data_IF_858142760612
#
_entry.id   IF_858142760612
#
_cell.length_a   1.000
_cell.length_b   1.000
_cell.length_c   1.000
_cell.angle_alpha   90.00
_cell.angle_beta   90.00
_cell.angle_gamma   90.00
#
_symmetry.space_group_name_H-M   'P 1'
#
loop_
_entity.id
_entity.type
_entity.pdbx_description
1 polymer ?
#
# COMPACT_ATOMS: atom_id res chain seq x y z
N UNK A 1 27.35 48.91 -31.28
CA UNK A 1 26.22 47.92 -30.94
C UNK A 1 25.13 48.76 -30.83
N UNK A 2 24.55 48.50 -32.02
CA UNK A 2 22.97 49.10 -32.35
C UNK A 2 21.97 48.33 -31.35
N UNK A 3 21.12 48.84 -30.29
CA UNK A 3 20.00 48.31 -29.79
C UNK A 3 18.86 48.60 -30.89
N UNK A 4 18.35 47.33 -31.44
CA UNK A 4 17.06 47.14 -32.04
C UNK A 4 16.08 47.80 -31.62
N UNK A 5 15.36 48.92 -31.37
CA UNK A 5 14.07 49.48 -31.12
C UNK A 5 13.42 49.04 -31.61
N UNK A 6 12.62 47.71 -31.45
CA UNK A 6 11.40 47.02 -32.13
C UNK A 6 10.15 48.06 -31.51
N UNK A 7 9.47 48.47 -32.46
CA UNK A 7 8.10 48.96 -32.43
C UNK A 7 7.08 48.12 -32.42
N UNK A 8 5.64 48.18 -31.33
CA UNK A 8 5.25 47.13 -31.26
C UNK A 8 4.13 47.02 -32.39
N UNK A 9 4.30 48.24 -33.53
CA UNK A 9 3.24 48.04 -34.47
C UNK A 9 4.21 46.86 -35.52
N UNK A 10 5.94 46.91 -35.24
CA UNK A 10 6.36 46.06 -36.54
C UNK A 10 6.29 44.84 -36.01
N UNK A 11 6.31 44.43 -34.82
CA UNK A 11 6.45 43.18 -33.96
C UNK A 11 4.60 42.94 -34.37
N UNK A 12 3.64 43.75 -34.23
CA UNK A 12 2.02 42.87 -34.68
C UNK A 12 1.95 42.30 -35.90
N UNK A 13 2.74 43.39 -36.85
CA UNK A 13 2.71 43.20 -38.30
C UNK A 13 3.78 41.80 -38.46
N UNK A 14 4.53 41.64 -38.45
CA UNK A 14 5.39 40.29 -38.38
C UNK A 14 4.30 39.04 -37.73
N UNK A 15 4.07 39.30 -36.67
CA UNK A 15 3.03 38.19 -36.01
C UNK A 15 1.84 37.59 -36.96
N UNK A 16 1.56 38.71 -37.35
CA UNK A 16 0.41 38.48 -38.56
C UNK A 16 0.90 37.74 -39.76
N UNK A 17 1.97 38.23 -40.14
CA UNK A 17 2.30 37.38 -41.27
C UNK A 17 2.87 35.99 -41.04
N UNK A 18 3.14 34.94 -39.89
CA UNK A 18 2.95 34.25 -39.50
C UNK A 18 1.75 33.08 -40.27
N UNK A 19 2.20 32.10 -41.03
CA UNK A 19 1.20 30.82 -41.75
C UNK A 19 0.55 30.42 -40.30
N UNK A 20 -0.78 29.99 -40.33
CA UNK A 20 -1.33 29.56 -38.98
C UNK A 20 -0.66 27.70 -39.36
N UNK A 21 -0.20 27.57 -37.94
CA UNK A 21 0.15 26.30 -37.78
C UNK A 21 -0.62 25.49 -37.36
N UNK A 22 -1.20 24.73 -38.59
CA UNK A 22 -2.10 23.59 -38.31
C UNK A 22 -1.23 22.27 -38.19
N UNK A 23 -1.20 21.51 -37.29
CA UNK A 23 -0.34 20.47 -37.12
C UNK A 23 -1.70 19.21 -37.97
N UNK A 24 -1.35 18.81 -39.07
CA UNK A 24 -1.95 17.66 -40.00
C UNK A 24 -1.64 16.45 -39.66
N UNK A 25 -1.11 16.24 -38.64
CA UNK A 25 -0.79 14.76 -38.06
C UNK A 25 -1.89 14.23 -37.23
N UNK A 26 -2.35 12.97 -37.98
CA UNK A 26 -3.71 12.45 -37.15
C UNK A 26 -3.64 11.89 -35.87
N UNK A 27 -3.63 11.30 -34.95
CA UNK A 27 -3.69 11.03 -33.71
C UNK A 27 -2.74 9.57 -33.46
N UNK A 28 -3.42 9.02 -34.60
CA UNK A 28 -2.78 7.43 -34.43
C UNK A 28 -1.35 7.80 -35.01
N UNK A 29 -0.88 9.02 -35.85
CA UNK A 29 0.62 8.78 -36.38
C UNK A 29 1.04 9.58 -35.01
N UNK A 30 0.40 10.05 -34.23
CA UNK A 30 1.40 10.57 -33.17
C UNK A 30 1.68 9.71 -32.27
N UNK A 31 0.33 8.77 -32.02
CA UNK A 31 0.50 7.43 -31.06
C UNK A 31 1.71 6.62 -31.34
N UNK A 32 1.90 6.30 -32.93
CA UNK A 32 2.66 5.21 -33.76
C UNK A 32 3.95 5.87 -33.35
N UNK A 33 4.76 7.20 -33.08
CA UNK A 33 5.55 7.80 -33.03
C UNK A 33 5.72 7.78 -31.63
N UNK A 34 5.11 7.77 -30.73
CA UNK A 34 5.44 7.58 -29.06
C UNK A 34 5.48 6.50 -29.08
N UNK A 35 4.64 5.34 -29.56
CA UNK A 35 5.30 4.02 -29.16
C UNK A 35 6.69 3.31 -29.56
N UNK A 36 6.85 4.15 -30.99
CA UNK A 36 8.07 3.52 -31.70
C UNK A 36 9.69 4.92 -30.99
N UNK A 37 9.57 6.17 -30.30
CA UNK A 37 10.26 6.68 -29.25
C UNK A 37 10.86 6.00 -28.33
N UNK A 38 9.59 4.90 -27.83
CA UNK A 38 10.33 3.82 -26.63
C UNK A 38 11.36 3.34 -26.67
N UNK A 39 12.31 2.98 -28.27
CA UNK A 39 13.19 2.08 -28.31
C UNK A 39 14.68 2.78 -28.69
N UNK A 40 15.23 3.90 -27.85
CA UNK A 40 16.16 4.33 -28.34
C UNK A 40 17.42 4.01 -27.37
N UNK A 41 17.92 3.01 -26.52
CA UNK A 41 19.44 2.97 -26.08
C UNK A 41 19.49 3.11 -24.71
N UNK A 42 19.71 1.54 -23.34
CA UNK A 42 20.21 1.37 -22.31
C UNK A 42 22.09 1.67 -23.11
N UNK A 43 22.78 2.38 -22.25
CA UNK A 43 23.99 2.75 -21.88
C UNK A 43 25.18 1.34 -21.46
N UNK A 44 25.67 0.99 -22.69
CA UNK A 44 26.37 -0.79 -22.39
C UNK A 44 27.24 -0.66 -20.85
N UNK A 45 26.77 -0.99 -19.91
CA UNK A 45 27.40 -1.08 -18.49
C UNK A 45 28.78 -2.52 -19.13
N UNK A 46 29.56 -2.02 -18.53
CA UNK A 46 31.13 -3.19 -18.97
C UNK A 46 30.81 -4.56 -18.05
N UNK A 47 30.53 -5.82 -18.08
CA UNK A 47 30.20 -6.66 -17.73
C UNK A 47 31.65 -6.94 -17.06
N UNK A 48 32.30 -7.23 -15.81
CA UNK A 48 33.20 -7.22 -15.00
C UNK A 48 32.88 -9.19 -14.24
N UNK A 49 32.47 -9.90 -15.23
CA UNK A 49 32.00 -11.05 -14.47
C UNK A 49 32.78 -12.41 -14.31
N UNK A 50 34.10 -12.43 -14.58
CA UNK A 50 34.57 -13.68 -13.99
C UNK A 50 35.44 -13.67 -12.70
N UNK A 51 36.03 -12.37 -12.72
CA UNK A 51 36.91 -12.11 -11.74
C UNK A 51 36.81 -11.88 -10.15
N UNK A 52 35.46 -11.32 -9.91
CA UNK A 52 34.94 -11.84 -8.42
C UNK A 52 34.58 -12.77 -7.70
N UNK A 53 33.93 -13.37 -8.79
CA UNK A 53 33.77 -15.08 -8.05
C UNK A 53 35.13 -15.56 -7.73
N UNK A 54 35.75 -15.82 -7.90
CA UNK A 54 37.03 -17.04 -7.93
C UNK A 54 37.88 -15.69 -6.71
N UNK A 55 37.88 -15.16 -6.57
CA UNK A 55 38.04 -14.70 -4.81
C UNK A 55 37.44 -14.64 -3.88
N UNK A 56 35.45 -15.19 -4.07
CA UNK A 56 34.42 -15.32 -2.96
C UNK A 56 34.65 -16.81 -2.80
N UNK A 57 35.14 -17.78 -3.61
CA UNK A 57 34.98 -18.69 -3.66
C UNK A 57 36.74 -19.88 -2.59
N UNK A 58 37.39 -18.68 -2.94
CA UNK A 58 39.50 -18.82 -2.58
C UNK A 58 38.57 -18.65 -0.67
N UNK A 59 37.51 -17.42 -0.40
CA UNK A 59 37.58 -16.85 0.80
C UNK A 59 36.34 -17.98 1.65
N UNK A 60 35.61 -18.50 0.57
CA UNK A 60 34.75 -19.41 1.33
C UNK A 60 35.50 -20.12 1.95
N UNK A 61 36.33 -21.55 1.16
CA UNK A 61 37.52 -22.79 1.27
C UNK A 61 38.35 -22.42 2.49
N UNK A 62 38.53 -20.88 2.54
CA UNK A 62 39.56 -20.45 3.74
C UNK A 62 38.57 -21.06 5.42
N UNK A 63 37.59 -20.14 5.15
CA UNK A 63 36.41 -20.03 6.24
C UNK A 63 36.70 -21.42 6.62
N UNK A 64 36.11 -22.40 5.10
CA UNK A 64 35.36 -24.28 6.10
C UNK A 64 36.69 -25.16 6.50
N UNK A 65 38.07 -24.73 6.34
CA UNK A 65 38.88 -25.51 6.33
C UNK A 65 39.50 -25.56 7.75
N UNK A 66 38.99 -24.74 9.29
CA UNK A 66 39.38 -25.25 10.44
C UNK A 66 38.54 -26.13 10.98
N UNK A 67 37.14 -26.24 10.13
CA UNK A 67 35.99 -26.90 10.84
C UNK A 67 35.54 -28.68 10.79
N UNK A 68 36.60 -28.80 9.46
CA UNK A 68 36.77 -30.08 9.00
C UNK A 68 37.80 -30.98 9.95
N UNK A 69 38.66 -30.70 10.60
CA UNK A 69 39.60 -31.16 11.32
C UNK A 69 39.79 -32.09 12.72
N UNK A 70 38.36 -31.37 13.58
CA UNK A 70 38.64 -31.67 14.66
C UNK A 70 37.37 -33.00 14.98
N UNK A 71 38.17 -34.47 13.99
CA UNK A 71 37.55 -35.63 14.53
C UNK A 71 38.01 -35.78 13.92
N UNK A 72 39.25 -36.74 15.39
CA UNK A 72 40.04 -37.83 15.32
C UNK A 72 40.26 -37.79 16.93
N UNK A 73 39.89 -38.64 16.86
CA UNK A 73 39.96 -39.44 18.65
C UNK A 73 40.45 -38.51 20.08
N UNK A 74 40.03 -39.44 21.49
CA UNK A 74 39.62 -39.09 22.33
C UNK A 74 40.20 -39.55 23.68
N UNK A 75 39.62 -38.60 24.74
CA UNK A 75 39.82 -39.12 26.23
C UNK A 75 39.66 -38.08 27.25
N UNK A 76 38.40 -38.12 27.61
CA UNK A 76 38.28 -37.22 29.50
C UNK A 76 39.66 -36.78 29.97
N UNK A 77 39.39 -35.54 31.00
CA UNK A 77 39.62 -35.23 32.16
C UNK A 77 38.45 -34.25 32.63
N UNK A 78 38.11 -34.59 34.16
CA UNK A 78 36.89 -34.11 35.15
C UNK A 78 38.22 -32.45 35.52
N UNK A 79 37.07 -31.58 35.93
CA UNK A 79 37.27 -30.74 37.62
C UNK A 79 37.60 -29.34 37.29
N UNK A 80 36.35 -28.72 37.51
CA UNK A 80 36.17 -27.41 38.41
C UNK A 80 36.72 -26.05 38.41
N UNK A 81 36.02 -25.33 38.61
CA UNK A 81 35.49 -24.05 38.74
C UNK A 81 36.10 -22.76 37.51
N UNK A 82 34.92 -22.02 38.06
CA UNK A 82 34.28 -20.98 38.76
C UNK A 82 33.48 -19.83 38.09
N UNK A 83 32.79 -19.25 38.47
CA UNK A 83 31.42 -17.81 38.16
C UNK A 83 32.51 -16.75 37.17
N UNK A 84 31.70 -16.73 35.95
CA UNK A 84 31.34 -15.28 35.87
C UNK A 84 30.30 -14.79 34.97
N UNK A 85 29.23 -14.95 35.62
CA UNK A 85 28.11 -14.19 34.97
C UNK A 85 28.05 -12.83 34.83
N UNK A 86 28.50 -12.90 33.42
CA UNK A 86 28.58 -11.23 32.79
C UNK A 86 26.88 -11.68 31.46
N UNK A 87 26.40 -10.78 31.87
CA UNK A 87 25.36 -10.64 31.44
C UNK A 87 25.94 -9.24 29.74
N UNK A 88 25.94 -10.33 29.05
CA UNK A 88 26.12 -9.47 27.78
C UNK A 88 24.64 -9.58 26.80
N UNK A 89 23.85 -8.95 27.80
CA UNK A 89 22.45 -8.12 27.00
C UNK A 89 22.82 -6.67 26.85
N UNK A 90 23.06 -6.35 25.53
CA UNK A 90 22.80 -5.34 24.96
C UNK A 90 23.91 -4.41 24.13
N UNK A 91 23.25 -4.80 22.13
CA UNK A 91 23.08 -3.75 21.94
C UNK A 91 22.42 -4.70 20.45
N UNK A 92 22.75 -5.47 20.43
CA UNK A 92 21.99 -6.33 18.82
C UNK A 92 20.73 -6.54 18.68
N UNK A 93 20.08 -6.77 20.34
CA UNK A 93 18.71 -7.20 20.40
C UNK A 93 17.95 -6.25 20.41
N UNK A 94 18.68 -4.80 21.01
CA UNK A 94 17.87 -3.68 21.22
C UNK A 94 17.44 -3.26 19.49
N UNK A 95 18.38 -3.06 18.63
CA UNK A 95 18.30 -2.76 17.39
C UNK A 95 17.26 -3.33 16.48
N UNK A 96 18.06 -4.73 16.59
CA UNK A 96 16.24 -5.87 16.17
C UNK A 96 15.68 -5.53 16.81
N UNK A 97 15.31 -5.14 17.91
CA UNK A 97 13.95 -4.87 18.74
C UNK A 97 13.00 -3.69 17.74
N UNK A 98 14.23 -2.54 17.59
CA UNK A 98 13.55 -1.21 17.43
C UNK A 98 13.58 -1.24 15.78
N UNK A 99 14.07 -2.32 15.15
CA UNK A 99 13.97 -2.31 13.79
C UNK A 99 12.37 -3.29 13.62
N UNK A 100 11.56 -4.23 13.80
CA UNK A 100 10.89 -4.85 14.12
C UNK A 100 9.52 -3.96 14.77
N UNK A 101 9.86 -2.67 15.52
CA UNK A 101 8.52 -1.74 15.89
C UNK A 101 8.50 -0.98 15.15
N UNK A 102 9.59 -0.66 14.00
CA UNK A 102 9.49 0.28 12.79
C UNK A 102 8.25 -0.57 11.60
N UNK A 103 8.53 -1.92 11.62
CA UNK A 103 8.19 -2.67 10.51
C UNK A 103 6.15 -2.27 10.30
N UNK A 104 5.68 -2.16 11.04
CA UNK A 104 4.58 -2.35 11.25
C UNK A 104 3.70 -1.22 9.53
N UNK A 105 2.69 -2.26 8.83
CA UNK A 105 1.98 -1.87 7.85
C UNK A 105 0.91 -1.47 8.42
N UNK A 106 0.17 -0.94 9.64
CA UNK A 106 -1.05 -0.14 10.24
C UNK A 106 -0.97 1.19 10.82
N UNK A 107 -2.00 1.82 11.01
CA UNK A 107 -1.87 3.11 11.84
C UNK A 107 -2.58 2.63 12.67
N UNK A 108 -1.84 2.66 13.94
CA UNK A 108 -2.84 2.36 15.12
C UNK A 108 -4.18 3.23 15.61
N UNK A 109 -5.31 2.92 16.17
CA UNK A 109 -6.16 3.11 16.33
C UNK A 109 -5.76 4.85 16.84
N UNK A 110 -5.41 5.32 17.93
CA UNK A 110 -5.37 6.13 18.60
C UNK A 110 -4.68 7.48 17.95
N UNK A 111 -3.74 7.05 16.86
CA UNK A 111 -3.54 8.80 15.63
C UNK A 111 -3.88 8.51 14.31
N UNK A 112 -5.41 7.69 14.67
CA UNK A 112 -6.33 7.66 13.05
C UNK A 112 -6.23 9.21 12.66
N UNK A 113 -6.51 10.70 13.84
CA UNK A 113 -6.97 11.61 13.40
C UNK A 113 -5.15 12.42 12.13
N UNK A 114 -4.17 11.60 12.67
CA UNK A 114 -2.86 11.81 11.92
C UNK A 114 -2.44 11.55 10.34
N UNK A 115 -3.44 10.88 10.53
CA UNK A 115 -3.24 10.09 8.75
C UNK A 115 -5.07 10.20 8.00
N UNK A 116 -4.62 10.40 6.57
CA UNK A 116 -5.66 10.26 5.40
C UNK A 116 -5.07 9.27 4.93
N UNK A 117 -6.32 8.16 4.41
CA UNK A 117 -6.17 7.20 3.60
C UNK A 117 -6.82 7.75 1.99
N UNK A 118 -5.76 7.58 1.09
CA UNK A 118 -6.00 7.34 -0.46
C UNK A 118 -6.02 6.16 -0.56
N UNK A 119 -6.84 5.30 -1.96
CA UNK A 119 -6.25 4.21 -2.45
C UNK A 119 -5.73 4.95 -3.77
N UNK A 120 -4.69 3.89 -4.34
CA UNK A 120 -4.05 4.02 -5.50
C UNK A 120 -4.04 2.45 -5.96
N UNK A 121 -4.12 2.03 -7.53
CA UNK A 121 -4.09 0.63 -8.03
C UNK A 121 -2.95 0.85 -8.83
N UNK A 122 -2.30 -0.54 -9.08
CA UNK A 122 -1.20 -1.20 -9.70
C UNK A 122 -1.99 -0.90 -10.88
N UNK A 123 -1.54 -0.84 -12.36
CA UNK A 123 -1.80 -0.18 -13.16
C UNK A 123 -1.82 -1.60 -14.11
N UNK A 124 -0.82 -2.12 -13.78
CA UNK A 124 -0.27 -3.71 -14.01
C UNK A 124 -1.25 -5.02 -13.60
N UNK A 125 -1.43 -4.88 -12.60
CA UNK A 125 -1.87 -6.28 -11.53
C UNK A 125 -3.52 -5.71 -11.44
N UNK A 126 -3.69 -4.55 -11.62
CA UNK A 126 -5.10 -4.07 -11.62
C UNK A 126 -5.55 -3.83 -9.98
N UNK A 127 -4.69 -4.40 -8.70
CA UNK A 127 -4.52 -4.40 -7.67
C UNK A 127 -4.98 -3.49 -6.98
N UNK A 128 -5.63 -2.90 -6.30
CA UNK A 128 -6.32 -1.82 -5.23
C UNK A 128 -5.77 -2.31 -4.11
N UNK A 129 -4.69 -1.08 -3.62
CA UNK A 129 -3.59 -0.83 -1.97
C UNK A 129 -3.94 0.70 -1.80
N UNK A 130 -5.01 0.81 -0.62
CA UNK A 130 -5.20 1.36 0.65
C UNK A 130 -3.85 2.18 1.12
N UNK A 131 -3.56 3.80 0.94
CA UNK A 131 -2.07 4.03 1.51
C UNK A 131 -2.72 4.85 2.38
N UNK A 132 -2.09 5.11 3.44
CA UNK A 132 -2.40 6.08 5.09
C UNK A 132 -1.01 7.51 4.28
N UNK A 133 -1.67 8.22 4.28
CA UNK A 133 -0.68 9.39 4.19
C UNK A 133 -0.82 10.51 5.67
N UNK A 134 0.38 10.00 6.33
CA UNK A 134 0.44 11.41 7.39
C UNK A 134 0.43 12.62 7.20
N UNK A 135 -0.57 12.94 7.73
CA UNK A 135 -1.48 14.19 7.49
C UNK A 135 0.12 15.35 7.92
N UNK A 136 0.32 16.80 6.83
CA UNK A 136 1.37 17.77 7.21
C UNK A 136 1.09 18.73 8.01
N UNK A 137 -0.63 19.11 8.09
CA UNK A 137 -1.22 19.79 8.81
C UNK A 137 -2.31 19.70 9.19
N UNK A 138 -2.72 20.18 10.47
CA UNK A 138 -4.21 19.31 11.32
C UNK A 138 -5.62 19.75 10.32
N UNK A 139 -5.61 20.30 9.23
CA UNK A 139 -6.83 21.19 8.80
C UNK A 139 -6.53 20.74 6.80
N UNK A 140 -5.84 19.82 6.89
CA UNK A 140 -5.85 19.23 5.87
C UNK A 140 -6.72 18.13 4.92
N UNK A 141 -7.38 18.72 3.53
CA UNK A 141 -8.58 17.90 2.99
C UNK A 141 -8.06 17.15 2.68
N UNK A 142 -9.00 16.31 2.14
CA UNK A 142 -9.01 14.96 1.72
C UNK A 142 -8.68 15.49 0.30
N UNK A 143 -9.13 16.33 -0.92
CA UNK A 143 -8.68 17.32 -2.35
C UNK A 143 -6.89 17.09 -1.76
N UNK A 144 -6.61 17.83 -1.10
CA UNK A 144 -4.81 18.03 -1.13
C UNK A 144 -4.62 16.85 -1.04
N UNK A 145 -5.00 16.00 -0.17
CA UNK A 145 -4.30 14.37 -0.08
C UNK A 145 -4.18 13.68 -0.95
N UNK A 146 -5.39 13.60 -2.21
CA UNK A 146 -5.60 12.96 -3.32
C UNK A 146 -4.34 13.69 -4.07
N UNK A 147 -4.35 14.91 -3.89
CA UNK A 147 -3.31 15.22 -5.46
C UNK A 147 -1.80 15.33 -4.91
N UNK A 148 -1.71 15.18 -3.43
CA UNK A 148 -0.58 14.59 -3.16
C UNK A 148 0.19 13.14 -3.38
N UNK A 149 -1.13 12.04 -3.76
CA UNK A 149 -1.18 10.65 -3.76
C UNK A 149 -0.73 10.25 -5.35
N UNK A 150 -0.92 11.54 -6.02
CA UNK A 150 -0.11 11.54 -7.07
C UNK A 150 1.35 11.78 -7.55
N UNK A 151 1.79 11.90 -6.54
CA UNK A 151 3.11 12.44 -6.18
C UNK A 151 4.35 10.64 -5.47
N UNK A 152 3.52 10.55 -5.44
CA UNK A 152 3.54 9.17 -4.46
C UNK A 152 4.47 8.12 -5.41
N UNK A 153 5.62 8.43 -5.83
CA UNK A 153 6.80 7.44 -6.04
C UNK A 153 6.78 5.79 -5.04
N UNK A 154 5.39 5.52 -5.01
CA UNK A 154 4.83 3.90 -4.46
C UNK A 154 4.91 3.20 -6.10
N UNK A 155 4.61 3.09 -6.80
CA UNK A 155 4.64 2.12 -7.87
C UNK A 155 4.95 3.23 -9.45
N UNK A 156 5.90 1.93 -9.92
CA UNK A 156 6.19 2.98 -11.45
C UNK A 156 4.91 3.64 -12.25
N UNK A 157 3.79 2.83 -12.07
CA UNK A 157 2.45 3.03 -13.13
C UNK A 157 1.44 3.25 -12.39
N UNK A 158 1.56 3.79 -11.08
CA UNK A 158 0.24 4.12 -9.95
C UNK A 158 -0.65 4.99 -10.98
N UNK A 159 -2.01 4.31 -10.88
CA UNK A 159 -3.18 4.48 -11.13
C UNK A 159 -4.11 5.32 -10.43
N UNK A 160 -3.79 6.88 -9.96
CA UNK A 160 -5.05 7.40 -8.80
C UNK A 160 -6.06 8.18 -8.98
N UNK A 161 -6.70 8.51 -8.39
CA UNK A 161 -8.17 9.15 -8.20
C UNK A 161 -7.90 10.49 -9.27
N UNK A 162 -7.14 11.30 -8.81
CA UNK A 162 -6.62 12.67 -9.88
C UNK A 162 -6.51 11.91 -11.75
N UNK A 163 -5.60 10.92 -12.00
CA UNK A 163 -5.66 10.32 -13.25
C UNK A 163 -6.88 10.66 -14.00
N UNK A 164 -8.41 10.54 -13.21
CA UNK A 164 -9.73 10.65 -13.95
C UNK A 164 -10.40 11.68 -13.67
N UNK A 165 -10.11 12.88 -12.79
CA UNK A 165 -10.74 14.08 -12.24
C UNK A 165 -9.63 15.24 -12.30
N UNK A 166 -9.95 15.50 -13.42
CA UNK A 166 -9.40 17.01 -14.15
C UNK A 166 -10.20 17.99 -14.04
N UNK A 167 -9.83 19.30 -13.15
CA UNK A 167 -10.98 20.27 -12.62
C UNK A 167 -12.08 19.89 -11.67
N UNK A 168 -11.51 19.13 -10.87
CA UNK A 168 -12.65 18.79 -9.62
C UNK A 168 -12.58 19.25 -8.24
N UNK A 169 -13.78 20.04 -8.01
CA UNK A 169 -13.63 20.43 -6.50
C UNK A 169 -14.08 19.36 -5.47
N UNK A 170 -13.68 19.36 -4.47
CA UNK A 170 -13.93 18.11 -3.62
C UNK A 170 -14.63 19.14 -2.10
N UNK A 171 -15.70 18.75 -1.83
CA UNK A 171 -16.40 19.79 -0.63
C UNK A 171 -16.74 18.42 0.45
N UNK A 172 -16.26 18.96 1.68
CA UNK A 172 -16.40 18.11 2.57
C UNK A 172 -17.67 18.54 3.72
N UNK A 173 -18.73 17.62 3.78
CA UNK A 173 -19.58 17.91 4.55
C UNK A 173 -20.13 17.26 5.73
N UNK A 174 -18.71 17.41 6.76
CA UNK A 174 -18.78 16.52 7.86
C UNK A 174 -20.52 16.50 8.32
N UNK A 175 -20.97 17.22 8.85
CA UNK A 175 -22.13 17.20 9.38
C UNK A 175 -22.73 16.14 8.60
N UNK A 176 -22.95 15.43 7.61
CA UNK A 176 -23.71 14.53 7.19
C UNK A 176 -23.31 13.30 6.96
N UNK A 177 -21.96 13.53 7.09
CA UNK A 177 -21.06 12.32 6.49
C UNK A 177 -21.00 12.47 5.00
N UNK A 178 -21.12 13.63 4.34
CA UNK A 178 -20.79 13.32 2.76
C UNK A 178 -19.83 13.77 2.29
N UNK A 179 -19.12 13.31 1.29
CA UNK A 179 -18.50 13.73 0.41
C UNK A 179 -18.67 14.36 -1.12
N UNK A 180 -18.95 15.91 -1.20
CA UNK A 180 -19.34 16.32 -2.27
C UNK A 180 -18.37 16.32 -3.82
N UNK A 181 -18.28 16.18 -4.41
CA UNK A 181 -17.68 15.81 -5.85
C UNK A 181 -18.39 17.10 -6.63
N UNK A 182 -17.60 18.45 -7.09
CA UNK A 182 -18.23 19.17 -7.77
C UNK A 182 -17.54 18.97 -8.83
N UNK A 183 -18.16 18.71 -10.03
CA UNK A 183 -16.99 18.18 -11.96
C UNK A 183 -17.46 19.50 -12.18
N UNK A 184 -16.69 20.48 -13.32
CA UNK A 184 -16.53 20.89 -13.80
C UNK A 184 -16.63 20.73 -15.63
N UNK A 185 -16.48 19.35 -16.05
CA UNK A 185 -16.27 18.79 -16.66
C UNK A 185 -16.98 16.95 -16.57
N UNK A 186 -17.16 16.53 -17.51
CA UNK A 186 -17.39 14.70 -17.61
C UNK A 186 -16.07 14.40 -17.06
N UNK A 187 -16.40 13.36 -16.15
CA UNK A 187 -15.30 12.32 -15.95
C UNK A 187 -15.60 11.35 -16.80
N UNK A 188 -14.09 11.67 -17.96
CA UNK A 188 -13.62 10.77 -18.59
C UNK A 188 -13.07 9.76 -18.04
N UNK A 189 -13.68 8.31 -18.23
CA UNK A 189 -13.34 7.48 -17.98
C UNK A 189 -13.50 6.30 -19.14
N UNK A 190 -12.45 6.29 -20.00
CA UNK A 190 -11.67 6.08 -21.15
C UNK A 190 -12.60 4.47 -21.61
N UNK A 191 -12.86 4.03 -20.71
CA UNK A 191 -13.20 2.42 -20.77
C UNK A 191 -14.06 1.98 -19.67
N UNK A 192 -14.68 0.55 -19.77
CA UNK A 192 -15.65 -0.11 -18.59
C UNK A 192 -14.85 -0.30 -17.65
N UNK A 193 -13.06 -0.78 -17.75
CA UNK A 193 -12.43 -1.23 -16.76
C UNK A 193 -12.03 0.04 -16.34
N UNK A 194 -11.55 1.38 -16.65
CA UNK A 194 -11.16 2.51 -16.02
C UNK A 194 -12.59 2.75 -15.32
N UNK A 195 -13.40 2.84 -15.38
CA UNK A 195 -15.09 3.05 -14.51
C UNK A 195 -14.83 2.33 -12.96
N UNK A 196 -14.67 0.97 -13.46
CA UNK A 196 -14.75 0.54 -12.47
C UNK A 196 -13.81 0.75 -11.36
N UNK A 197 -12.29 0.66 -12.37
CA UNK A 197 -11.18 0.70 -10.94
C UNK A 197 -11.69 2.43 -10.56
N UNK A 198 -11.99 3.34 -11.22
CA UNK A 198 -12.29 4.48 -10.75
C UNK A 198 -12.92 4.31 -9.13
N UNK A 199 -14.14 3.58 -9.19
CA UNK A 199 -15.40 3.88 -8.30
C UNK A 199 -14.62 2.40 -7.06
N UNK A 200 -13.70 1.46 -7.80
CA UNK A 200 -13.23 1.10 -6.56
C UNK A 200 -12.11 1.70 -5.84
N UNK A 201 -11.52 2.71 -6.59
CA UNK A 201 -10.24 3.58 -5.49
C UNK A 201 -10.99 4.41 -5.12
N UNK A 202 -12.65 5.13 -4.98
CA UNK A 202 -12.90 5.88 -4.59
C UNK A 202 -13.98 5.47 -3.27
N UNK A 203 -14.15 4.16 -3.26
CA UNK A 203 -14.98 3.56 -2.02
C UNK A 203 -13.72 2.85 -1.51
N UNK A 204 -12.96 2.62 -0.97
CA UNK A 204 -11.62 2.17 -0.43
C UNK A 204 -10.91 3.21 -0.03
N UNK A 205 -10.77 3.97 -0.74
CA UNK A 205 -10.28 5.82 0.17
C UNK A 205 -11.04 5.99 0.99
N UNK A 206 -12.19 6.21 0.93
CA UNK A 206 -13.27 6.81 1.87
C UNK A 206 -13.83 6.01 2.79
N UNK A 207 -13.53 4.59 2.55
CA UNK A 207 -14.18 3.73 3.86
C UNK A 207 -13.24 4.19 5.02
N UNK A 208 -12.27 4.63 5.26
CA UNK A 208 -11.22 4.73 6.44
C UNK A 208 -11.60 6.09 6.70
N UNK A 209 -12.63 6.70 5.95
CA UNK A 209 -12.76 8.32 6.54
C UNK A 209 -13.80 8.01 7.30
N UNK A 210 -14.49 9.62 7.53
CA UNK A 210 -15.80 9.62 8.55
C UNK A 210 -16.86 9.56 7.42
N UNK A 211 -16.96 9.53 6.46
CA UNK A 211 -17.60 9.85 4.97
C UNK A 211 -18.46 8.57 4.96
N UNK A 212 -20.30 8.84 4.63
CA UNK A 212 -20.49 7.19 4.39
C UNK A 212 -21.23 7.38 3.04
N UNK A 213 -21.42 8.63 2.08
CA UNK A 213 -21.38 8.52 0.86
C UNK A 213 -20.35 9.36 0.18
N UNK A 214 -20.39 9.40 -1.25
CA UNK A 214 -19.81 10.57 -2.07
C UNK A 214 -21.20 11.11 -2.55
N UNK A 215 -21.85 12.31 -2.68
CA UNK A 215 -22.50 13.16 -3.79
C UNK A 215 -21.91 13.51 -5.24
N UNK A 216 -22.40 13.53 -6.34
CA UNK A 216 -21.84 14.12 -7.32
C UNK A 216 -22.39 15.19 -8.15
N UNK A 217 -21.77 16.32 -8.24
CA UNK A 217 -22.92 17.48 -8.94
C UNK A 217 -22.13 17.79 -10.50
N UNK A 218 -22.32 18.33 -11.55
CA UNK A 218 -21.75 18.57 -12.78
C UNK A 218 -22.18 20.17 -12.58
N UNK A 219 -21.14 21.26 -12.80
CA UNK A 219 -21.46 23.18 -12.61
C UNK A 219 -22.00 22.93 -13.82
N UNK A 220 -21.49 22.91 -14.82
CA UNK A 220 -21.95 22.72 -15.87
C UNK A 220 -24.00 22.35 -16.10
N UNK A 221 -24.38 21.59 -15.86
CA UNK A 221 -25.77 21.39 -15.45
C UNK A 221 -26.91 22.00 -14.25
N UNK A 222 -25.95 22.74 -13.68
CA UNK A 222 -26.66 23.58 -12.32
C UNK A 222 -27.50 22.05 -11.72
N UNK A 223 -27.39 20.53 -11.85
CA UNK A 223 -28.03 19.96 -11.48
C UNK A 223 -27.24 18.22 -10.64
N UNK A 224 -27.70 17.75 -10.00
CA UNK A 224 -27.72 16.46 -8.77
C UNK A 224 -27.33 15.95 -10.10
N UNK A 225 -26.28 14.90 -10.04
CA UNK A 225 -25.58 14.14 -10.80
C UNK A 225 -24.36 14.75 -11.91
N UNK A 226 -23.17 13.72 -12.19
CA UNK A 226 -22.87 14.03 -13.30
C UNK A 226 -22.49 12.75 -13.97
N UNK A 227 -22.00 12.73 -15.29
CA UNK A 227 -21.79 11.34 -16.12
C UNK A 227 -20.75 11.32 -15.96
N UNK A 228 -19.87 9.65 -15.40
CA UNK A 228 -18.85 9.04 -14.91
C UNK A 228 -18.79 8.23 -15.94
N UNK A 229 -17.98 8.02 -16.87
CA UNK A 229 -17.64 7.64 -18.42
C UNK A 229 -18.89 6.80 -18.69
N UNK A 230 -18.84 5.39 -19.26
CA UNK A 230 -19.74 4.40 -19.76
C UNK A 230 -20.84 4.64 -18.80
N UNK A 231 -20.88 4.28 -17.40
CA UNK A 231 -21.87 3.88 -16.63
C UNK A 231 -22.78 4.52 -16.55
N UNK A 232 -22.95 5.88 -17.31
CA UNK A 232 -24.27 6.94 -16.96
C UNK A 232 -24.10 7.94 -15.98
N UNK A 233 -25.03 8.38 -15.56
CA UNK A 233 -24.90 9.87 -14.65
C UNK A 233 -25.09 9.19 -13.04
N UNK A 234 -24.34 8.89 -12.23
CA UNK A 234 -24.17 9.38 -11.10
C UNK A 234 -24.77 10.08 -10.33
N UNK A 235 -25.99 10.08 -9.38
CA UNK A 235 -25.98 11.32 -8.12
C UNK A 235 -25.41 10.65 -7.05
N UNK A 236 -25.26 9.45 -6.47
CA UNK A 236 -24.63 8.66 -5.39
C UNK A 236 -23.98 7.78 -5.32
N UNK A 237 -23.01 7.62 -4.70
CA UNK A 237 -22.01 6.54 -4.42
C UNK A 237 -21.88 6.45 -2.63
N UNK A 238 -22.81 5.26 -2.41
CA UNK A 238 -22.61 4.81 -0.56
C UNK A 238 -21.58 3.79 -0.47
N UNK A 239 -20.73 4.55 0.92
CA UNK A 239 -19.01 3.67 1.16
C UNK A 239 -19.19 3.06 2.21
N UNK A 240 -19.55 1.40 2.05
CA UNK A 240 -20.06 0.75 3.29
C UNK A 240 -18.29 0.40 3.80
N UNK A 241 -18.54 0.44 5.75
CA UNK A 241 -17.69 0.61 6.63
C UNK A 241 -16.78 -0.46 6.41
N UNK A 242 -17.76 -1.51 6.51
CA UNK A 242 -17.55 -2.84 6.34
C UNK A 242 -18.00 -3.71 4.89
N UNK A 243 -17.06 -4.67 4.91
CA UNK A 243 -17.01 -5.12 3.53
C UNK A 243 -16.97 -6.49 3.41
N UNK A 244 -16.71 -7.15 4.45
CA UNK A 244 -16.35 -8.59 4.91
C UNK A 244 -15.44 -9.31 3.98
N UNK A 245 -14.49 -8.14 3.90
CA UNK A 245 -13.14 -8.73 3.16
C UNK A 245 -12.02 -9.47 3.65
N UNK A 246 -11.02 -10.01 3.04
CA UNK A 246 -9.85 -10.65 4.09
C UNK A 246 -8.56 -9.79 3.56
N UNK A 247 -7.22 -9.99 4.25
CA UNK A 247 -6.44 -8.95 3.76
C UNK A 247 -5.15 -9.72 3.68
N UNK A 248 -4.53 -9.50 2.47
CA UNK A 248 -3.02 -10.60 1.82
C UNK A 248 -2.00 -9.82 1.73
N UNK A 249 -1.12 -9.88 1.58
CA UNK A 249 0.34 -9.72 1.17
C UNK A 249 0.37 -9.24 -0.40
N UNK A 250 0.38 -8.13 -0.39
CA UNK A 250 1.33 -7.41 -1.87
C UNK A 250 2.14 -6.80 -1.85
N UNK A 251 3.67 -7.37 -2.59
CA UNK A 251 5.02 -6.50 -3.18
C UNK A 251 4.65 -6.46 -4.30
N UNK A 252 5.28 -4.76 -4.15
CA UNK A 252 5.49 -3.98 -5.38
C UNK A 252 6.63 -4.44 -6.04
N UNK A 253 6.82 -3.99 -7.05
CA UNK A 253 8.15 -4.61 -8.30
C UNK A 253 9.24 -4.04 -7.59
N UNK A 254 9.63 -2.99 -6.38
CA UNK A 254 10.18 -2.16 -5.71
C UNK A 254 10.29 -3.19 -4.51
N UNK A 255 9.91 -4.58 -4.17
CA UNK A 255 9.92 -4.84 -2.98
C UNK A 255 9.18 -4.65 -2.03
N UNK A 256 8.86 -3.39 -2.23
CA UNK A 256 7.81 -2.72 -0.94
C UNK A 256 6.25 -3.82 -0.32
N UNK A 257 6.10 -3.74 0.61
CA UNK A 257 5.30 -4.88 1.38
C UNK A 257 4.33 -4.03 1.72
N UNK A 258 2.74 -4.50 1.18
CA UNK A 258 1.64 -3.70 1.18
C UNK A 258 0.70 -4.80 1.76
N UNK A 259 -0.23 -4.72 2.69
CA UNK A 259 -1.59 -5.07 3.45
C UNK A 259 -2.87 -5.05 2.24
N UNK A 260 -3.33 -5.44 1.62
CA UNK A 260 -4.24 -5.12 0.73
C UNK A 260 -5.41 -5.73 0.72
N UNK A 261 -6.90 -5.29 0.85
CA UNK A 261 -7.77 -6.19 0.63
C UNK A 261 -8.15 -6.99 -0.16
N UNK A 262 -8.89 -8.51 -0.15
CA UNK A 262 -9.24 -9.44 -1.37
C UNK A 262 -10.10 -8.48 -2.56
N UNK A 263 -10.68 -9.10 -3.46
CA UNK A 263 -11.41 -8.47 -4.21
C UNK A 263 -12.78 -9.01 -3.47
N UNK A 264 -12.76 -10.34 -3.59
CA UNK A 264 -13.93 -10.96 -2.71
C UNK A 264 -14.46 -10.66 -1.62
N UNK A 265 -15.71 -11.06 -1.25
CA UNK A 265 -16.24 -10.58 0.30
C UNK A 265 -16.36 -12.24 0.41
N UNK A 266 -16.73 -12.13 1.52
CA UNK A 266 -16.90 -13.47 2.57
C UNK A 266 -18.22 -13.48 3.24
N UNK A 267 -19.05 -14.36 3.57
CA UNK A 267 -20.14 -14.38 4.60
C UNK A 267 -19.70 -14.74 5.90
N UNK A 268 -18.70 -15.12 6.28
CA UNK A 268 -18.27 -15.33 7.62
C UNK A 268 -16.23 -14.51 8.11
N UNK A 269 -16.00 -14.23 8.92
CA UNK A 269 -14.82 -13.86 9.44
C UNK A 269 -13.56 -15.22 9.16
N UNK A 270 -13.96 -16.40 9.72
CA UNK A 270 -13.87 -17.35 9.45
C UNK A 270 -13.17 -17.83 7.94
N UNK A 271 -14.01 -18.45 7.19
CA UNK A 271 -13.90 -18.24 5.68
C UNK A 271 -12.45 -16.70 5.38
N UNK A 272 -13.26 -16.14 5.72
CA UNK A 272 -12.31 -14.50 5.42
C UNK A 272 -10.37 -15.03 5.89
N UNK A 273 -10.26 -15.76 6.94
CA UNK A 273 -8.97 -15.92 7.96
C UNK A 273 -8.45 -17.29 6.71
N UNK A 274 -9.83 -17.91 6.49
CA UNK A 274 -9.51 -19.30 5.88
C UNK A 274 -8.63 -19.09 4.36
N UNK A 275 -9.35 -17.89 3.45
CA UNK A 275 -8.77 -17.62 2.35
C UNK A 275 -7.02 -17.02 2.51
N UNK A 276 -6.84 -16.38 3.79
CA UNK A 276 -5.52 -15.40 4.23
C UNK A 276 -4.39 -16.34 4.37
N UNK A 277 -4.74 -17.98 4.65
CA UNK A 277 -4.29 -19.02 4.50
C UNK A 277 -3.24 -19.65 3.02
N UNK A 278 -3.81 -19.53 2.20
CA UNK A 278 -3.88 -19.40 0.66
C UNK A 278 -3.29 -18.75 -0.38
N UNK A 279 -4.35 -17.48 -0.10
CA UNK A 279 -4.26 -16.26 -1.02
C UNK A 279 -4.54 -17.15 -2.48
N UNK A 280 -5.63 -16.92 -2.94
CA UNK A 280 -5.94 -17.42 -4.27
C UNK A 280 -6.34 -16.22 -5.42
N UNK A 281 -5.97 -15.14 -4.57
CA UNK A 281 -6.04 -13.70 -5.11
C UNK A 281 -4.19 -13.36 -6.11
N UNK A 282 -4.56 -13.79 -7.53
CA UNK A 282 -3.60 -13.40 -8.34
C UNK A 282 -2.16 -12.28 -8.16
N UNK A 283 -1.12 -12.38 -7.74
CA UNK A 283 -0.32 -11.39 -7.63
C UNK A 283 -0.67 -10.48 -6.03
N UNK A 284 -0.73 -12.31 -5.01
CA UNK A 284 -0.89 -11.27 -3.93
C UNK A 284 -0.33 -13.09 -2.91
N UNK A 285 0.30 -12.89 -1.69
CA UNK A 285 0.65 -13.76 -0.82
C UNK A 285 0.28 -14.31 0.45
N UNK A 286 -0.17 -15.01 0.65
CA UNK A 286 -0.48 -15.62 1.97
C UNK A 286 0.36 -15.01 3.62
N UNK A 287 -0.77 -14.48 4.08
CA UNK A 287 -0.38 -13.68 5.43
C UNK A 287 -0.26 -14.64 6.73
N UNK A 288 -0.96 -15.83 6.79
CA UNK A 288 -1.11 -16.86 7.73
C UNK A 288 -0.42 -18.42 7.08
N UNK A 289 0.15 -18.94 7.75
CA UNK A 289 0.41 -20.27 7.36
C UNK A 289 -0.48 -20.96 7.73
N UNK A 290 -0.79 -22.16 6.29
CA UNK A 290 -2.04 -23.02 6.14
C UNK A 290 -2.21 -24.12 7.67
N UNK A 291 -3.10 -24.26 8.03
CA UNK A 291 -3.42 -24.58 9.50
C UNK A 291 -2.77 -23.73 10.34
N UNK A 292 -2.49 -22.76 10.78
CA UNK A 292 -2.12 -22.15 11.95
C UNK A 292 -3.62 -21.64 12.72
N UNK A 293 -4.51 -21.43 11.85
CA UNK A 293 -5.49 -21.11 12.71
C UNK A 293 -6.19 -22.14 13.38
N UNK A 294 -6.71 -22.64 14.25
CA UNK A 294 -7.11 -23.66 14.77
C UNK A 294 -8.46 -23.47 14.72
N UNK A 295 -9.40 -22.29 15.46
CA UNK A 295 -10.61 -21.68 15.64
C UNK A 295 -10.80 -20.17 15.89
N UNK A 296 -12.01 -20.32 15.37
CA UNK A 296 -12.77 -18.42 15.85
C UNK A 296 -13.58 -18.30 16.25
N UNK A 297 -13.97 -17.63 16.45
CA UNK A 297 -15.25 -17.17 18.15
C UNK A 297 -15.42 -15.58 18.21
N UNK A 298 -16.84 -15.34 17.84
CA UNK A 298 -17.08 -14.51 17.94
C UNK A 298 -17.78 -13.97 19.19
N UNK A 299 -17.92 -12.67 19.93
CA UNK A 299 -18.48 -12.38 20.75
C UNK A 299 -18.66 -11.13 20.72
N UNK A 300 -20.07 -10.81 20.58
CA UNK A 300 -20.53 -9.44 20.15
C UNK A 300 -19.19 -8.42 18.73
N UNK A 301 -18.45 -7.49 19.97
CA UNK A 301 -17.97 -6.55 19.08
C UNK A 301 -15.98 -7.57 19.14
N UNK A 302 -16.02 -8.46 20.17
CA UNK A 302 -15.05 -9.15 20.39
C UNK A 302 -14.62 -10.64 18.89
N UNK A 303 -13.44 -10.47 18.38
CA UNK A 303 -12.89 -11.84 17.86
C UNK A 303 -11.59 -12.61 18.36
N UNK A 304 -11.94 -13.74 19.09
CA UNK A 304 -10.86 -14.70 19.44
C UNK A 304 -10.19 -15.21 18.35
N UNK A 305 -9.24 -15.20 18.52
CA UNK A 305 -8.64 -16.20 17.13
C UNK A 305 -7.32 -17.14 17.99
N UNK A 306 -8.15 -18.59 17.66
CA UNK A 306 -7.08 -19.94 18.66
C UNK A 306 -6.04 -20.55 17.83
N UNK A 307 -4.86 -20.25 17.72
CA UNK A 307 -3.65 -20.92 16.93
C UNK A 307 -3.57 -22.28 17.57
N UNK A 308 -2.52 -22.73 16.51
CA UNK A 308 -2.31 -24.12 16.57
C UNK A 308 -0.88 -23.94 17.44
N UNK A 309 -0.95 -25.17 18.44
CA UNK A 309 0.52 -25.30 19.48
C UNK A 309 1.56 -25.10 18.64
N UNK A 310 1.47 -25.56 17.23
CA UNK A 310 2.84 -25.50 16.62
C UNK A 310 2.35 -24.61 15.45
N UNK A 311 1.54 -24.15 15.21
CA UNK A 311 1.77 -22.63 14.40
C UNK A 311 2.61 -21.53 13.90
N UNK A 312 4.04 -21.82 14.50
CA UNK A 312 5.09 -21.13 14.46
C UNK A 312 4.90 -19.61 14.65
N UNK A 313 3.82 -19.32 15.26
CA UNK A 313 3.88 -17.77 15.61
C UNK A 313 4.59 -16.95 16.44
N UNK A 314 6.20 -16.32 15.98
CA UNK A 314 6.60 -15.85 16.89
C UNK A 314 7.18 -14.49 16.00
N UNK A 315 8.01 -13.81 17.25
CA UNK A 315 8.09 -12.22 17.14
C UNK A 315 9.50 -11.62 16.09
N UNK A 316 8.49 -11.69 14.96
CA UNK A 316 9.32 -11.82 13.53
C UNK A 316 8.03 -10.70 12.39
N UNK A 317 9.00 -10.03 11.42
CA UNK A 317 8.37 -9.38 10.47
C UNK A 317 6.96 -10.17 10.19
N UNK A 318 7.30 -11.29 9.79
CA UNK A 318 5.95 -12.24 9.49
C UNK A 318 4.71 -12.40 10.41
N UNK A 319 5.23 -12.23 11.63
CA UNK A 319 4.50 -12.62 12.48
C UNK A 319 3.94 -10.76 13.28
N UNK A 320 4.32 -10.23 12.69
CA UNK A 320 3.77 -8.47 12.92
C UNK A 320 2.81 -8.75 11.54
N UNK A 321 3.05 -9.23 10.22
CA UNK A 321 2.04 -8.81 8.97
C UNK A 321 0.83 -9.72 8.95
N UNK A 322 1.19 -11.22 9.63
CA UNK A 322 0.35 -12.05 9.95
C UNK A 322 -0.59 -11.50 10.73
N UNK A 323 -0.37 -10.92 12.14
CA UNK A 323 -0.94 -10.57 13.26
C UNK A 323 -2.14 -8.82 12.54
N UNK A 324 -1.67 -8.02 11.88
CA UNK A 324 -1.27 -7.04 11.14
C UNK A 324 -2.81 -7.23 10.61
N UNK A 325 -2.41 -8.44 9.66
CA UNK A 325 -3.63 -8.84 8.73
C UNK A 325 -5.10 -9.13 8.86
N UNK A 326 -4.45 -9.97 10.45
CA UNK A 326 -5.82 -10.16 11.10
C UNK A 326 -6.73 -9.12 11.81
N UNK A 327 -5.84 -8.23 11.73
CA UNK A 327 -7.15 -6.93 12.69
C UNK A 327 -7.76 -6.10 11.41
N UNK A 328 -7.08 -5.98 10.45
CA UNK A 328 -7.59 -5.53 9.76
C UNK A 328 -8.93 -6.57 9.02
N UNK A 329 -8.79 -7.47 8.77
CA UNK A 329 -9.63 -8.11 8.22
C UNK A 329 -10.67 -8.77 9.30
N UNK A 330 -10.81 -8.35 10.65
CA UNK A 330 -11.47 -8.35 11.66
C UNK A 330 -12.40 -7.16 11.63
N UNK A 331 -11.46 -5.91 11.31
CA UNK A 331 -12.46 -4.47 11.30
C UNK A 331 -13.38 -4.61 9.72
N UNK A 332 -12.92 -5.36 9.00
CA UNK A 332 -13.81 -5.79 7.43
C UNK A 332 -15.17 -6.17 7.90
N UNK A 333 -15.25 -6.69 9.42
CA UNK A 333 -16.19 -7.71 9.73
C UNK A 333 -16.78 -6.85 11.03
N UNK A 334 -16.58 -5.67 11.52
CA UNK A 334 -17.05 -4.91 12.55
C UNK A 334 -16.61 -4.90 14.02
N UNK A 335 -15.41 -5.97 13.76
CA UNK A 335 -14.73 -6.00 15.31
C UNK A 335 -13.91 -4.84 15.52
N UNK A 336 -13.98 -4.41 16.84
CA UNK A 336 -13.24 -3.42 17.32
C UNK A 336 -12.03 -3.69 17.97
N UNK A 337 -11.66 -5.04 18.52
CA UNK A 337 -10.30 -5.41 18.70
C UNK A 337 -10.45 -7.12 19.03
N UNK A 338 -9.52 -7.58 18.98
CA UNK A 338 -8.83 -8.55 18.90
C UNK A 338 -8.26 -9.52 19.82
N UNK A 339 -8.81 -10.76 20.74
CA UNK A 339 -7.86 -11.59 21.46
C UNK A 339 -7.12 -12.76 20.70
N UNK A 340 -5.68 -13.23 20.54
CA UNK A 340 -5.01 -13.63 20.18
C UNK A 340 -4.69 -14.88 21.13
N UNK A 341 -4.72 -16.23 21.06
CA UNK A 341 -4.40 -17.20 21.68
C UNK A 341 -3.46 -18.75 21.64
N UNK A 342 -2.70 -18.93 22.33
CA UNK A 342 -1.75 -19.80 21.95
C UNK A 342 -1.15 -19.36 20.51
N UNK A 343 -0.35 -17.91 20.65
CA UNK A 343 0.73 -17.63 20.04
C UNK A 343 2.20 -18.05 20.68
N UNK A 344 2.51 -18.78 21.48
CA UNK A 344 3.88 -19.36 21.67
C UNK A 344 4.53 -18.36 22.62
N UNK A 345 4.58 -17.08 22.51
CA UNK A 345 5.31 -15.99 22.75
C UNK A 345 3.66 -14.88 23.23
N UNK A 346 4.22 -14.12 24.58
CA UNK A 346 3.62 -12.63 24.33
C UNK A 346 3.63 -11.44 23.80
N UNK A 347 4.50 -11.55 23.06
CA UNK A 347 5.02 -10.22 22.42
C UNK A 347 5.17 -10.54 20.95
N UNK A 348 4.53 -9.53 19.98
CA UNK A 348 4.79 -10.11 18.13
C UNK A 348 5.36 -8.71 18.23
N UNK A 349 6.23 -8.28 17.43
CA UNK A 349 6.85 -6.44 17.27
C UNK A 349 6.26 -5.77 18.76
N UNK A 350 5.24 -4.36 18.10
CA UNK A 350 5.00 -3.61 19.32
C UNK A 350 3.82 -4.25 20.13
N UNK A 351 3.08 -5.24 19.73
CA UNK A 351 1.98 -6.10 19.97
C UNK A 351 2.26 -6.95 21.21
N UNK A 352 1.78 -6.49 22.46
CA UNK A 352 1.41 -7.58 23.62
C UNK A 352 0.04 -8.56 23.18
N UNK A 353 -0.02 -9.82 22.75
CA UNK A 353 -0.24 -9.88 22.43
C UNK A 353 -1.45 -11.30 23.65
N UNK A 354 -0.99 -10.98 24.75
CA UNK A 354 -1.49 -11.48 26.10
C UNK A 354 -2.66 -10.63 26.37
N UNK A 355 -3.13 -9.91 25.50
CA UNK A 355 -4.01 -8.83 26.00
C UNK A 355 -5.23 -8.34 24.55
N UNK A 356 -6.16 -8.28 24.88
CA UNK A 356 -7.09 -7.51 23.85
C UNK A 356 -6.23 -6.79 22.94
N UNK A 357 -6.33 -6.68 21.60
CA UNK A 357 -6.15 -6.01 20.72
C UNK A 357 -6.53 -5.47 19.72
N UNK A 358 -6.67 -3.66 20.27
CA UNK A 358 -7.67 -2.96 19.09
C UNK A 358 -7.56 -2.84 17.60
N UNK A 359 -8.14 -2.91 16.71
CA UNK A 359 -7.99 -3.28 15.26
C UNK A 359 -7.48 -1.75 15.05
N UNK A 360 -6.96 -1.64 13.85
CA UNK A 360 -5.81 -0.66 13.54
C UNK A 360 -6.95 0.29 13.11
N UNK A 361 -6.64 1.91 12.72
CA UNK A 361 -7.16 3.28 11.82
C UNK A 361 -7.36 2.43 10.68
N UNK A 362 -5.79 2.70 10.23
CA UNK A 362 -6.12 2.64 7.97
C UNK A 362 -4.89 1.67 8.09
N UNK A 363 -4.97 0.79 7.38
CA UNK A 363 -3.60 0.06 6.67
C UNK A 363 -2.64 1.23 5.82
N UNK A 364 -1.06 0.47 5.43
CA UNK A 364 -0.27 0.99 4.75
C UNK A 364 0.16 2.39 5.02
N UNK A 365 0.76 2.78 6.49
CA UNK A 365 0.93 4.07 6.70
C UNK A 365 2.19 4.46 6.00
N UNK A 366 2.37 5.77 5.38
CA UNK A 366 3.45 6.59 4.46
C UNK A 366 3.62 7.96 4.97
N UNK A 367 4.89 8.32 4.57
CA UNK A 367 5.10 9.79 5.24
C UNK A 367 5.61 10.42 4.15
N UNK A 368 5.22 11.61 3.46
CA UNK A 368 5.62 12.20 2.81
C UNK A 368 7.09 12.82 3.16
N UNK A 369 8.37 12.63 2.29
CA UNK A 369 9.08 13.13 2.59
C UNK A 369 9.94 14.50 1.99
#
# INVERSE_FOLDING_TARGET
MMKSDWNEEQIKELLSQLPAVKDHRSPQDIYKRLSMAKSKKKSAVRWIGPACATAVAVYIAFIISPHFFDQAQPQQKEASQENAITKTETADSKKAALSLDQSSLVVPEKEQNNYTTVAIADAETSTIIPVSIKKTKSNQTIQEVLFESDQLDILDHAITIPSFMDEVEVKENQNHKELNIQVDQPIEAFSVKDDAILKKLLKESLKWSPYEKIKIFSSEQKKDGASIGSNGTFTEIPIPKHSNRAYSLYQNEQGQDFLVPTERTFNTVKEAIKEMESSNQTNTAPLIQAGAVKSVTEKQNHLYIHFSKHSGVEDSIAGILMLEGLLLTAKEFGFTEVTFAETGTKKIGRYDVSEAIPVPAAPNPISLH
#
